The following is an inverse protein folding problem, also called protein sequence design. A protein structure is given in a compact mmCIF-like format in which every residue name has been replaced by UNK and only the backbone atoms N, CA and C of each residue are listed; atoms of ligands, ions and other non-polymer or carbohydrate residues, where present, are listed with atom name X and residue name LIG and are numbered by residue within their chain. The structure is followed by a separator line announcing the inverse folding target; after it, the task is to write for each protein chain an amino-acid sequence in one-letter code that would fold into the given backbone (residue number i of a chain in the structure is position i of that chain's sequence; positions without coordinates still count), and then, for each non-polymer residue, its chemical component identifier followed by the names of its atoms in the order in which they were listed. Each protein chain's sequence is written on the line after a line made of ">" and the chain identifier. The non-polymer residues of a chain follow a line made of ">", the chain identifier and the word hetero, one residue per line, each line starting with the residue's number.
data_IF_320878112599
#
_entry.id   IF_320878112599
#
_cell.length_a   1.000
_cell.length_b   1.000
_cell.length_c   1.000
_cell.angle_alpha   90.00
_cell.angle_beta   90.00
_cell.angle_gamma   90.00
#
_symmetry.space_group_name_H-M   'P 1'
#
loop_
_entity.id
_entity.type
_entity.pdbx_description
1 polymer ?
#
# COMPACT_ATOMS: atom_id res chain seq x y z
N UNK A 1 16.76 -3.05 0.02
CA UNK A 1 17.75 -2.26 -0.71
C UNK A 1 18.38 -1.52 0.30
N UNK A 2 17.33 -0.11 0.21
CA UNK A 2 17.69 0.76 0.82
C UNK A 2 18.59 0.65 2.13
N UNK A 3 18.15 0.33 3.35
CA UNK A 3 18.80 -0.47 4.64
C UNK A 3 20.32 -0.69 4.39
N UNK A 4 20.58 -1.73 3.50
CA UNK A 4 21.63 -2.70 3.13
C UNK A 4 22.66 -1.31 2.57
N UNK A 5 22.27 -0.16 2.07
CA UNK A 5 23.36 0.54 1.35
C UNK A 5 23.55 1.57 2.39
N UNK A 6 22.49 1.64 3.33
CA UNK A 6 22.77 2.14 4.64
C UNK A 6 23.43 1.89 5.58
N UNK A 7 23.26 0.10 5.62
CA UNK A 7 24.21 -0.72 6.42
C UNK A 7 26.08 -0.83 5.80
N UNK A 8 26.27 -0.28 4.73
CA UNK A 8 27.63 -0.32 4.12
C UNK A 8 28.16 1.10 4.44
N UNK A 9 27.42 1.73 4.29
CA UNK A 9 27.67 3.07 4.45
C UNK A 9 28.04 3.18 6.25
N UNK A 10 26.88 3.14 6.77
CA UNK A 10 27.34 2.87 8.48
C UNK A 10 28.79 2.42 9.14
N UNK A 11 28.74 1.37 8.40
CA UNK A 11 30.00 0.26 8.64
C UNK A 11 31.42 1.32 8.14
N UNK A 12 31.18 1.67 6.74
CA UNK A 12 32.34 2.58 6.39
C UNK A 12 32.78 3.73 7.31
N UNK A 13 31.79 4.46 7.77
CA UNK A 13 32.01 5.72 8.49
C UNK A 13 32.19 5.05 10.13
N UNK A 14 32.44 4.07 10.06
CA UNK A 14 32.34 3.41 11.86
C UNK A 14 31.30 3.89 13.12
N UNK A 15 30.01 4.40 12.57
CA UNK A 15 29.40 4.81 13.27
C UNK A 15 28.81 4.10 14.49
N UNK A 16 28.47 4.92 15.63
CA UNK A 16 27.70 4.36 16.49
C UNK A 16 26.72 3.46 16.75
N UNK A 17 26.18 2.71 17.57
CA UNK A 17 25.03 1.39 17.72
C UNK A 17 23.69 2.65 16.84
N UNK A 18 23.88 4.01 18.15
CA UNK A 18 22.31 4.52 17.58
C UNK A 18 22.00 5.06 16.30
N UNK A 19 23.49 5.48 15.64
CA UNK A 19 23.54 6.04 14.56
C UNK A 19 23.35 5.18 13.54
N UNK A 20 23.68 4.01 13.68
CA UNK A 20 23.95 2.85 12.23
C UNK A 20 22.12 2.69 12.34
N UNK A 21 21.61 2.50 13.30
CA UNK A 21 20.09 2.36 13.36
C UNK A 21 18.69 3.10 13.04
N UNK A 22 19.58 4.90 13.75
CA UNK A 22 19.12 6.14 12.38
C UNK A 22 19.15 5.72 10.83
N UNK A 23 20.40 5.04 10.21
CA UNK A 23 20.81 5.35 9.21
C UNK A 23 20.19 4.05 8.76
N UNK A 24 20.03 3.36 8.99
CA UNK A 24 19.23 1.95 9.02
C UNK A 24 17.58 2.12 8.40
N UNK A 25 16.80 2.58 9.52
CA UNK A 25 15.26 3.16 9.42
C UNK A 25 15.38 4.51 8.13
N UNK A 26 16.24 5.46 8.10
CA UNK A 26 16.09 6.16 7.15
C UNK A 26 16.37 5.78 5.61
N UNK A 27 17.48 4.83 5.57
CA UNK A 27 17.71 4.00 4.32
C UNK A 27 16.70 3.18 4.19
N UNK A 28 15.86 2.67 4.88
CA UNK A 28 14.41 1.87 4.44
C UNK A 28 13.65 2.99 3.89
N UNK A 29 13.61 4.06 4.46
CA UNK A 29 12.41 5.16 4.23
C UNK A 29 12.85 5.75 2.82
N UNK A 30 14.03 5.99 2.32
CA UNK A 30 14.26 6.34 1.40
C UNK A 30 14.01 5.47 0.36
N UNK A 31 14.37 4.31 0.45
CA UNK A 31 13.63 3.09 -0.57
C UNK A 31 12.31 3.15 -0.67
N UNK A 32 11.60 2.79 0.36
CA UNK A 32 10.22 3.23 0.02
C UNK A 32 10.28 4.39 -0.54
N UNK A 33 10.48 5.99 -0.53
CA UNK A 33 10.31 6.97 -1.38
C UNK A 33 10.46 6.99 -2.62
N UNK A 34 11.85 6.42 -2.99
CA UNK A 34 11.85 6.04 -4.43
C UNK A 34 11.24 5.13 -5.27
N UNK A 35 10.42 3.53 -4.25
CA UNK A 35 9.66 2.76 -5.55
C UNK A 35 8.20 3.55 -5.32
N UNK A 36 7.66 5.04 -5.07
CA UNK A 36 6.44 5.45 -4.95
C UNK A 36 6.85 7.03 -5.63
N UNK A 37 7.93 7.33 -5.31
CA UNK A 37 7.94 9.11 -5.91
C UNK A 37 7.83 9.52 -4.78
N UNK A 38 7.35 9.35 -3.82
CA UNK A 38 6.78 9.75 -2.08
C UNK A 38 7.73 9.97 -1.25
N UNK A 39 8.78 11.53 -1.06
CA UNK A 39 9.31 11.33 0.10
C UNK A 39 8.83 11.52 1.11
N UNK A 40 7.70 12.33 1.06
CA UNK A 40 6.70 12.74 2.55
C UNK A 40 6.65 11.05 3.13
N UNK A 41 6.25 10.42 2.89
CA UNK A 41 5.62 8.91 3.18
C UNK A 41 6.66 8.31 3.18
N UNK A 42 7.48 8.17 2.52
CA UNK A 42 8.63 7.77 3.24
C UNK A 42 9.70 7.66 4.56
N UNK A 43 9.68 8.96 4.93
CA UNK A 43 10.03 9.48 5.99
C UNK A 43 9.11 9.35 7.16
N UNK A 44 7.82 9.35 6.52
CA UNK A 44 6.59 9.29 7.73
C UNK A 44 6.80 7.60 7.93
N UNK A 45 6.57 7.20 7.41
CA UNK A 45 6.77 5.49 7.38
C UNK A 45 7.84 4.86 8.20
N UNK A 46 9.24 5.45 8.37
CA UNK A 46 10.01 5.42 9.14
C UNK A 46 9.65 5.94 10.61
N UNK A 47 8.76 7.01 10.79
CA UNK A 47 8.25 7.21 11.86
C UNK A 47 7.21 6.48 12.60
N UNK A 48 6.13 6.33 11.83
CA UNK A 48 5.09 5.69 12.43
C UNK A 48 4.92 4.32 12.16
N UNK A 49 5.34 3.62 11.15
CA UNK A 49 5.48 2.03 11.25
C UNK A 49 7.25 1.42 11.62
N UNK A 50 8.21 1.76 11.32
CA UNK A 50 9.49 1.15 11.63
C UNK A 50 10.02 1.76 13.00
N UNK A 51 9.48 2.75 13.13
CA UNK A 51 10.57 3.12 14.24
C UNK A 51 8.99 3.79 15.59
N UNK A 52 8.21 4.11 15.29
CA UNK A 52 7.26 3.96 16.30
C UNK A 52 7.63 5.30 17.30
N UNK A 53 8.47 5.82 16.92
CA UNK A 53 8.87 7.20 17.77
C UNK A 53 8.87 8.42 16.67
N UNK A 54 8.63 9.69 17.12
CA UNK A 54 9.06 10.76 16.86
C UNK A 54 10.44 11.89 17.31
N UNK A 55 11.00 11.17 17.55
CA UNK A 55 12.46 11.99 17.72
C UNK A 55 12.85 12.46 16.95
N UNK A 56 13.49 14.33 17.26
CA UNK A 56 13.80 14.86 15.80
C UNK A 56 15.19 14.76 14.93
N UNK A 57 15.84 13.79 15.73
CA UNK A 57 17.01 13.35 14.98
C UNK A 57 16.92 11.85 13.81
N UNK A 58 15.38 11.58 14.37
CA UNK A 58 15.04 10.41 13.29
C UNK A 58 14.13 10.94 12.02
N UNK A 59 13.39 12.23 13.03
CA UNK A 59 12.53 12.97 11.65
C UNK A 59 14.12 13.44 10.94
N UNK A 60 15.04 14.17 11.03
CA UNK A 60 15.65 14.94 10.44
C UNK A 60 16.77 13.24 9.32
N UNK A 61 16.87 12.52 9.68
CA UNK A 61 17.50 11.26 9.21
C UNK A 61 16.50 10.43 7.88
N UNK A 62 15.25 10.69 8.43
CA UNK A 62 14.36 9.85 7.19
C UNK A 62 14.03 11.08 6.05
N UNK A 63 13.92 12.30 6.84
CA UNK A 63 14.15 13.12 5.49
C UNK A 63 14.75 13.62 4.72
N UNK A 64 15.79 13.90 5.40
CA UNK A 64 17.39 13.91 4.84
C UNK A 64 17.17 12.66 3.52
N UNK A 65 17.14 11.67 4.12
CA UNK A 65 17.31 10.42 3.52
C UNK A 65 16.87 10.08 2.20
N UNK A 66 15.28 10.73 2.62
CA UNK A 66 14.23 10.90 1.44
C UNK A 66 14.50 11.79 0.24
N UNK A 67 14.43 12.38 1.02
CA UNK A 67 14.87 13.95 -0.15
C UNK A 67 16.01 13.78 -1.07
N UNK A 68 17.46 13.22 -0.48
CA UNK A 68 17.74 12.46 -1.61
C UNK A 68 18.07 11.52 -2.12
N UNK A 69 17.47 10.76 -2.03
CA UNK A 69 17.05 9.49 -3.10
C UNK A 69 15.77 10.35 -3.80
N UNK A 70 14.87 10.44 -3.60
CA UNK A 70 14.04 11.58 -4.69
C UNK A 70 14.59 12.20 -5.26
N UNK A 71 15.60 13.38 -5.09
CA UNK A 71 16.84 14.29 -6.27
C UNK A 71 17.22 13.60 -7.06
N UNK A 72 17.72 12.18 -6.84
CA UNK A 72 18.79 11.36 -7.56
C UNK A 72 17.48 10.45 -8.42
N UNK A 73 16.41 10.03 -7.81
CA UNK A 73 15.37 9.25 -8.53
C UNK A 73 14.94 10.12 -9.77
N UNK A 74 14.35 11.37 -9.26
CA UNK A 74 13.59 12.17 -9.83
C UNK A 74 14.43 12.74 -11.27
N UNK A 75 15.69 13.29 -10.94
CA UNK A 75 17.03 12.88 -12.20
C UNK A 75 16.97 12.19 -13.21
N UNK A 76 16.63 10.93 -12.74
CA UNK A 76 16.90 9.76 -13.76
C UNK A 76 14.97 9.47 -14.58
N UNK A 77 14.31 9.39 -13.43
CA UNK A 77 12.64 9.12 -13.89
C UNK A 77 11.66 9.96 -14.25
N UNK A 78 11.89 11.05 -13.79
CA UNK A 78 11.24 12.37 -13.86
C UNK A 78 10.62 12.83 -12.47
N UNK A 79 9.88 13.50 -12.79
CA UNK A 79 8.84 14.28 -11.44
C UNK A 79 7.32 13.95 -11.51
N UNK A 80 6.67 13.04 -11.89
CA UNK A 80 5.25 13.32 -12.43
C UNK A 80 4.95 12.43 -11.17
N UNK A 81 3.59 12.31 -10.79
CA UNK A 81 3.17 11.26 -10.65
C UNK A 81 3.07 10.00 -11.10
N UNK A 82 2.71 9.16 -10.02
CA UNK A 82 2.44 7.80 -10.47
C UNK A 82 1.23 7.42 -11.16
N UNK A 83 0.04 8.23 -10.42
CA UNK A 83 -1.24 8.09 -10.83
C UNK A 83 -1.88 9.35 -11.26
N UNK A 84 -2.34 9.44 -12.33
CA UNK A 84 -3.06 10.83 -12.76
C UNK A 84 -4.54 11.42 -12.21
N UNK A 85 -4.87 11.69 -11.24
CA UNK A 85 -6.40 12.39 -10.87
C UNK A 85 -6.45 13.17 -11.28
N UNK A 86 -8.19 13.11 -11.97
CA UNK A 86 -8.73 15.15 -12.04
C UNK A 86 -9.87 14.44 -11.90
N UNK A 87 -10.21 15.65 -10.77
CA UNK A 87 -12.16 15.64 -10.73
C UNK A 87 -12.43 17.03 -10.67
N UNK A 88 -13.51 17.39 -11.10
CA UNK A 88 -13.76 18.95 -11.57
C UNK A 88 -14.59 19.50 -10.09
N UNK A 89 -14.65 18.63 -8.79
CA UNK A 89 -15.58 19.58 -7.52
C UNK A 89 -15.56 18.77 -6.07
N UNK A 90 -14.53 18.79 -5.03
CA UNK A 90 -14.51 18.78 -3.75
C UNK A 90 -15.44 18.40 -3.70
N UNK A 91 -15.94 17.06 -2.67
CA UNK A 91 -16.90 16.60 -1.83
C UNK A 91 -16.70 17.79 -0.71
N UNK A 92 -17.31 19.44 -0.13
CA UNK A 92 -17.09 19.82 0.66
C UNK A 92 -18.51 20.34 1.58
N UNK A 93 -19.66 19.44 1.30
CA UNK A 93 -20.81 18.99 1.97
C UNK A 93 -20.18 17.87 3.08
N UNK A 94 -20.78 18.36 4.33
CA UNK A 94 -20.57 17.34 5.40
C UNK A 94 -21.06 16.02 5.07
N UNK A 95 -22.71 15.96 4.61
CA UNK A 95 -22.69 14.58 4.48
C UNK A 95 -22.48 13.62 3.49
N UNK A 96 -21.41 14.31 2.58
CA UNK A 96 -21.01 13.90 1.77
C UNK A 96 -19.62 12.78 2.27
N UNK A 97 -18.69 13.49 3.32
CA UNK A 97 -18.14 12.83 4.39
C UNK A 97 -18.52 11.36 4.63
N UNK A 98 -19.81 11.18 5.07
CA UNK A 98 -20.19 9.70 5.50
C UNK A 98 -19.91 8.98 4.74
N UNK A 99 -20.19 9.23 3.01
CA UNK A 99 -20.01 8.09 2.41
C UNK A 99 -18.61 7.71 1.75
N UNK A 100 -17.16 8.40 2.54
CA UNK A 100 -15.89 7.68 2.46
C UNK A 100 -15.89 7.83 3.92
N UNK A 101 -15.93 7.37 5.14
CA UNK A 101 -16.53 6.59 6.12
C UNK A 101 -16.84 5.46 6.01
N UNK A 102 -17.66 5.19 5.36
CA UNK A 102 -18.70 4.22 4.53
C UNK A 102 -17.47 2.67 3.83
N UNK A 103 -16.30 3.96 2.99
CA UNK A 103 -16.08 3.50 2.13
C UNK A 103 -14.73 2.83 2.90
N UNK A 104 -14.10 3.91 4.28
CA UNK A 104 -13.23 3.21 4.79
C UNK A 104 -13.80 2.15 5.86
N UNK A 105 -14.90 2.01 5.77
CA UNK A 105 -15.65 0.41 7.10
C UNK A 105 -14.91 -0.42 6.16
N UNK A 106 -15.83 -0.46 4.67
CA UNK A 106 -15.82 -1.61 3.34
C UNK A 106 -14.60 -1.91 3.65
N UNK A 107 -13.41 -0.94 3.54
CA UNK A 107 -12.25 -1.27 2.86
C UNK A 107 -11.46 -1.83 3.77
N UNK A 108 -11.84 -1.74 5.10
CA UNK A 108 -10.94 -1.79 6.46
C UNK A 108 -11.44 -3.43 6.71
N UNK A 109 -12.61 -3.96 6.28
CA UNK A 109 -13.16 -5.61 6.51
C UNK A 109 -12.45 -6.02 5.01
N UNK A 110 -12.01 -5.78 3.84
CA UNK A 110 -11.59 -5.92 2.79
C UNK A 110 -10.14 -6.34 3.31
N UNK A 111 -9.43 -5.56 3.80
CA UNK A 111 -7.72 -5.51 4.86
C UNK A 111 -7.83 -6.54 5.84
N UNK A 112 -8.71 -6.67 6.09
CA UNK A 112 -8.65 -7.64 7.16
C UNK A 112 -8.57 -9.65 6.20
N UNK A 113 -9.45 -9.71 5.61
CA UNK A 113 -9.90 -10.32 4.32
C UNK A 113 -8.23 -10.43 3.50
N UNK A 114 -7.24 -9.46 3.37
CA UNK A 114 -6.37 -9.50 2.08
C UNK A 114 -5.15 -9.81 3.34
N UNK A 115 -5.30 -9.51 4.56
CA UNK A 115 -3.94 -10.09 5.74
C UNK A 115 -4.53 -11.52 6.05
N UNK A 116 -5.29 -11.98 6.08
CA UNK A 116 -5.43 -13.39 6.47
C UNK A 116 -5.46 -14.23 5.16
N UNK A 117 -6.29 -13.57 4.07
CA UNK A 117 -5.31 -14.71 2.66
C UNK A 117 -3.83 -14.57 2.67
N UNK A 118 -3.32 -13.70 2.93
CA UNK A 118 -1.73 -13.55 2.87
C UNK A 118 -1.11 -14.20 3.90
N UNK A 119 -1.37 -14.66 5.17
CA UNK A 119 -1.11 -15.34 6.37
C UNK A 119 -1.58 -16.83 6.03
N UNK A 120 -2.62 -17.16 5.34
CA UNK A 120 -3.21 -18.17 4.73
C UNK A 120 -2.38 -19.06 3.56
N UNK A 121 -1.86 -18.41 2.83
CA UNK A 121 -0.92 -18.98 1.73
C UNK A 121 0.61 -19.15 1.98
N UNK A 122 0.66 -18.45 2.71
CA UNK A 122 2.05 -18.39 3.50
C UNK A 122 1.92 -19.78 4.30
N UNK A 123 0.84 -20.09 5.68
CA UNK A 123 0.75 -21.07 6.20
C UNK A 123 0.57 -22.45 5.37
N UNK A 124 -0.15 -22.49 4.15
CA UNK A 124 -0.04 -23.46 3.24
C UNK A 124 0.95 -24.30 2.60
N UNK A 125 1.62 -22.49 1.73
CA UNK A 125 2.89 -23.14 1.49
C UNK A 125 3.63 -23.76 2.67
N UNK A 126 3.98 -23.19 3.59
CA UNK A 126 5.16 -23.96 4.62
C UNK A 126 4.56 -25.19 4.66
N UNK A 127 3.52 -26.13 4.73
CA UNK A 127 3.09 -27.26 4.90
C UNK A 127 3.06 -28.37 3.84
N UNK A 128 3.07 -27.59 2.58
CA UNK A 128 3.59 -28.43 1.00
C UNK A 128 4.65 -28.63 1.20
N UNK A 129 5.22 -30.39 0.91
CA UNK A 129 6.71 -30.66 1.24
C UNK A 129 7.11 -30.21 -0.52
N UNK A 130 7.42 -29.17 -0.62
CA UNK A 130 7.88 -28.82 -2.44
C UNK A 130 8.61 -27.98 -1.59
N UNK A 131 9.90 -28.33 -2.38
CA UNK A 131 11.27 -27.18 -2.29
C UNK A 131 10.75 -25.96 -2.70
N UNK A 132 11.32 -24.68 -1.95
CA UNK A 132 11.24 -23.06 -2.27
C UNK A 132 11.97 -22.84 -4.06
N UNK A 133 12.66 -23.62 -5.08
CA UNK A 133 12.86 -23.32 -5.84
C UNK A 133 11.78 -23.82 -6.95
N UNK A 134 10.82 -25.43 -6.24
CA UNK A 134 10.10 -26.00 -7.30
C UNK A 134 8.97 -24.91 -6.94
N UNK A 135 8.38 -24.72 -5.93
CA UNK A 135 7.56 -23.82 -5.94
C UNK A 135 7.71 -22.21 -6.55
N UNK A 136 8.75 -21.84 -6.39
CA UNK A 136 9.10 -19.98 -7.14
C UNK A 136 9.18 -20.52 -9.18
N UNK A 137 9.35 -21.34 -9.22
CA UNK A 137 9.33 -21.87 -10.78
C UNK A 137 7.56 -22.12 -11.01
N UNK A 138 7.09 -23.08 -10.26
CA UNK A 138 5.85 -23.21 -10.51
C UNK A 138 4.76 -21.68 -10.86
N UNK A 139 5.20 -20.97 -9.38
CA UNK A 139 4.32 -20.01 -9.43
C UNK A 139 4.95 -18.51 -10.41
N UNK A 140 6.52 -18.40 -10.26
CA UNK A 140 6.88 -17.81 -11.42
C UNK A 140 6.00 -18.27 -13.08
N UNK A 141 6.01 -19.54 -12.83
CA UNK A 141 5.41 -19.38 -14.50
C UNK A 141 4.05 -19.48 -14.68
N UNK A 142 3.09 -19.80 -13.67
CA UNK A 142 1.53 -18.95 -13.70
C UNK A 142 1.64 -17.69 -13.89
N UNK A 143 2.47 -16.64 -12.77
CA UNK A 143 2.20 -15.35 -13.30
C UNK A 143 2.89 -15.12 -15.30
N UNK A 144 4.28 -16.05 -15.47
CA UNK A 144 4.53 -15.55 -16.72
C UNK A 144 3.00 -16.03 -17.57
N UNK A 145 2.62 -17.03 -17.31
CA UNK A 145 1.29 -17.40 -18.40
C UNK A 145 0.12 -16.40 -18.20
N UNK A 146 -0.19 -15.66 -16.81
CA UNK A 146 -0.80 -14.39 -16.31
C UNK A 146 -0.54 -13.32 -17.36
N UNK A 147 1.01 -13.00 -17.21
CA UNK A 147 1.44 -11.89 -17.83
C UNK A 147 1.13 -12.13 -19.56
N UNK A 148 1.44 -13.80 -19.62
CA UNK A 148 0.78 -13.81 -21.73
C UNK A 148 -0.52 -13.31 -22.00
N UNK A 149 -1.27 -13.91 -21.16
CA UNK A 149 -2.59 -13.46 -21.51
C UNK A 149 -3.37 -12.38 -21.39
N UNK A 150 -2.50 -11.67 -20.05
CA UNK A 150 -3.05 -9.97 -20.29
C UNK A 150 -1.96 -9.79 -19.11
N UNK A 151 -1.14 -8.73 -19.38
CA UNK A 151 -0.01 -7.88 -19.11
C UNK A 151 -0.82 -7.37 -17.78
N UNK A 152 -2.05 -6.37 -17.79
CA UNK A 152 -2.28 -5.65 -16.88
C UNK A 152 -2.94 -6.53 -15.59
N UNK A 153 -2.66 -7.77 -15.61
CA UNK A 153 -3.66 -8.74 -14.49
C UNK A 153 -2.66 -8.68 -13.73
N UNK A 154 -1.33 -8.56 -13.80
CA UNK A 154 0.09 -9.11 -13.14
C UNK A 154 0.43 -8.31 -12.38
N UNK A 155 1.57 -7.89 -11.97
CA UNK A 155 2.39 -7.17 -11.36
C UNK A 155 2.09 -6.29 -10.44
N UNK A 156 2.66 -5.15 -9.97
CA UNK A 156 1.89 -3.94 -8.84
C UNK A 156 0.45 -3.73 -8.81
N UNK A 157 0.09 -3.64 -10.33
CA UNK A 157 -1.55 -3.02 -10.44
C UNK A 157 -1.52 -1.74 -10.64
N UNK A 158 -0.82 -1.08 -11.26
CA UNK A 158 -0.51 0.65 -11.62
C UNK A 158 -1.41 0.88 -12.43
N UNK A 159 -1.93 -0.18 -13.70
CA UNK A 159 -2.63 -0.11 -14.45
C UNK A 159 -4.18 0.07 -13.94
N UNK A 160 -4.05 -0.80 -13.30
CA UNK A 160 -5.84 -1.38 -12.59
C UNK A 160 -5.79 -0.19 -11.62
N UNK A 161 -5.00 0.70 -10.97
CA UNK A 161 -5.22 1.61 -10.30
C UNK A 161 -5.70 2.82 -10.80
N UNK A 162 -5.13 3.00 -11.95
CA UNK A 162 -4.91 4.26 -13.07
C UNK A 162 -6.43 3.86 -13.54
N UNK A 163 -6.84 2.97 -14.04
CA UNK A 163 -7.83 2.66 -14.90
C UNK A 163 -9.13 3.30 -13.60
N UNK A 164 -8.70 2.26 -12.20
CA UNK A 164 -9.67 2.71 -11.50
C UNK A 164 -10.68 4.22 -11.25
N UNK A 165 -9.18 5.06 -11.33
CA UNK A 165 -9.36 6.34 -10.95
C UNK A 165 -10.17 7.14 -12.01
N UNK A 166 -9.48 6.07 -13.15
CA UNK A 166 -10.06 7.12 -14.70
C UNK A 166 -11.66 6.81 -14.89
N UNK A 167 -12.31 5.75 -13.64
CA UNK A 167 -13.62 4.97 -14.22
C UNK A 167 -13.21 4.38 -15.27
N UNK A 168 -12.45 3.80 -15.71
CA UNK A 168 -12.92 2.98 -17.44
C UNK A 168 -13.07 1.43 -17.42
N UNK A 169 -13.07 1.13 -15.73
CA UNK A 169 -12.89 -0.61 -15.39
C UNK A 169 -14.71 -0.74 -15.03
N UNK A 170 -15.55 -1.22 -15.58
CA UNK A 170 -16.78 -1.90 -15.82
C UNK A 170 -17.38 -2.41 -14.07
N UNK A 171 -18.25 -1.62 -13.91
CA UNK A 171 -18.74 -2.12 -12.29
C UNK A 171 -18.75 -3.63 -11.82
N UNK A 172 -19.56 -4.45 -13.00
CA UNK A 172 -19.51 -5.80 -12.96
C UNK A 172 -17.97 -6.47 -13.06
N UNK A 173 -17.29 -6.07 -13.29
CA UNK A 173 -15.80 -6.52 -13.30
C UNK A 173 -15.02 -6.48 -11.94
N UNK A 174 -15.60 -5.60 -11.52
CA UNK A 174 -14.63 -5.22 -10.00
C UNK A 174 -14.82 -6.15 -9.07
N UNK A 175 -15.27 -7.22 -8.76
CA UNK A 175 -15.61 -8.34 -7.58
C UNK A 175 -14.98 -9.26 -8.41
N UNK A 176 -14.40 -9.70 -9.18
CA UNK A 176 -13.82 -10.66 -10.34
C UNK A 176 -12.23 -10.18 -10.09
N UNK A 177 -11.87 -9.00 -10.35
CA UNK A 177 -10.84 -8.54 -10.33
C UNK A 177 -10.32 -8.31 -9.09
N UNK A 178 -11.17 -7.92 -7.80
CA UNK A 178 -10.57 -7.81 -6.91
C UNK A 178 -10.35 -9.51 -6.53
N UNK A 179 -11.18 -10.32 -6.38
CA UNK A 179 -10.82 -11.85 -5.81
C UNK A 179 -9.39 -12.75 -6.12
N UNK A 180 -9.99 -12.18 -7.49
CA UNK A 180 -8.56 -12.47 -8.87
C UNK A 180 -6.66 -11.85 -7.86
N UNK A 181 -6.90 -10.45 -8.21
CA UNK A 181 -6.01 -10.06 -7.88
C UNK A 181 -5.11 -10.37 -5.91
N UNK A 182 -6.18 -10.43 -4.97
CA UNK A 182 -6.49 -11.16 -3.72
C UNK A 182 -5.78 -12.65 -3.93
N UNK A 183 -6.02 -13.33 -4.44
CA UNK A 183 -5.68 -14.89 -4.47
C UNK A 183 -4.41 -14.75 -5.22
N UNK A 184 -4.11 -13.83 -6.79
CA UNK A 184 -2.77 -14.24 -7.14
C UNK A 184 -1.53 -13.42 -6.31
N UNK A 185 -2.29 -12.26 -6.02
CA UNK A 185 -1.21 -11.89 -4.96
C UNK A 185 -1.13 -12.62 -3.50
N UNK A 186 -1.46 -13.18 -2.84
CA UNK A 186 -1.22 -13.93 -2.06
C UNK A 186 -0.48 -15.39 -2.25
N UNK A 187 -0.74 -15.74 -3.32
CA UNK A 187 0.18 -17.40 -4.27
C UNK A 187 1.05 -16.74 -4.27
N UNK A 188 1.56 -15.70 -5.03
CA UNK A 188 2.68 -14.81 -5.36
C UNK A 188 3.82 -14.40 -4.36
N UNK A 189 3.34 -13.73 -3.28
CA UNK A 189 3.61 -14.02 -1.97
C UNK A 189 4.30 -15.51 -1.26
N UNK A 190 3.62 -15.72 -1.43
CA UNK A 190 3.87 -17.46 -0.98
C UNK A 190 4.94 -18.11 -1.87
N UNK A 191 5.33 -17.47 -2.67
CA UNK A 191 6.51 -18.21 -3.97
C UNK A 191 7.77 -17.71 -2.89
N UNK A 192 7.67 -16.90 -1.98
CA UNK A 192 9.14 -16.68 -0.99
C UNK A 192 10.10 -15.91 -1.88
N UNK A 193 9.82 -15.53 -3.09
CA UNK A 193 10.60 -14.66 -4.07
C UNK A 193 10.47 -13.20 -3.40
N UNK A 194 11.88 -12.18 -3.47
CA UNK A 194 12.03 -11.03 -2.86
C UNK A 194 10.97 -9.81 -3.54
N UNK A 195 9.71 -9.20 -2.82
CA UNK A 195 8.93 -8.49 -2.99
C UNK A 195 8.35 -8.13 -2.00
N UNK A 196 7.32 -7.42 -2.30
CA UNK A 196 6.27 -6.13 -1.46
C UNK A 196 4.94 -6.40 -1.66
N UNK A 197 4.32 -5.56 -0.39
CA UNK A 197 2.74 -5.89 -0.10
C UNK A 197 1.93 -4.36 -0.57
N UNK A 198 3.07 -3.83 -0.48
CA UNK A 198 2.47 -2.28 -1.21
C UNK A 198 1.56 -1.56 -2.04
N UNK A 199 2.59 -1.95 -3.34
CA UNK A 199 1.29 -1.69 -4.50
C UNK A 199 0.28 -2.76 -4.73
N UNK A 200 0.29 -3.91 -4.68
CA UNK A 200 -0.79 -5.08 -5.00
C UNK A 200 -2.03 -4.33 -3.99
N UNK A 201 -1.54 -3.96 -2.48
CA UNK A 201 -2.54 -3.63 -1.58
C UNK A 201 -3.24 -2.29 -1.77
N UNK A 202 -2.41 -1.72 -2.48
CA UNK A 202 -3.29 -0.58 -2.95
C UNK A 202 -4.27 -0.42 -4.12
N UNK A 203 -4.09 -1.15 -5.55
CA UNK A 203 -4.56 -1.87 -6.29
C UNK A 203 -5.51 -2.29 -5.83
N UNK A 204 -5.82 -3.37 -4.72
CA UNK A 204 -7.32 -3.95 -4.15
C UNK A 204 -8.23 -2.40 -3.30
N UNK A 205 -7.41 -1.80 -2.82
CA UNK A 205 -8.00 -0.18 -2.48
C UNK A 205 -8.74 0.39 -3.64
N UNK A 206 -8.17 0.40 -4.56
CA UNK A 206 -8.40 1.51 -5.48
C UNK A 206 -9.81 0.53 -6.06
N UNK A 207 -10.09 -0.80 -6.24
CA UNK A 207 -11.25 -1.20 -6.74
C UNK A 207 -12.26 -1.40 -6.04
N UNK A 208 -11.85 -1.73 -4.21
CA UNK A 208 -12.48 -1.21 -3.23
C UNK A 208 -13.42 0.10 -3.39
N UNK A 209 -12.29 1.46 -3.57
CA UNK A 209 -13.13 2.14 -3.34
C UNK A 209 -13.90 2.98 -5.01
N UNK A 210 -13.49 2.31 -5.63
CA UNK A 210 -14.15 2.00 -7.30
C UNK A 210 -15.73 1.77 -7.23
N UNK A 211 -15.75 -0.05 -6.16
CA UNK A 211 -17.05 -0.02 -5.96
C UNK A 211 -17.36 0.74 -4.93
N UNK A 212 -17.32 1.21 -4.03
CA UNK A 212 -18.20 1.75 -3.08
C UNK A 212 -18.34 3.59 -3.99
N UNK A 213 -17.66 3.90 -4.75
CA UNK A 213 -18.46 5.16 -5.61
C UNK A 213 -19.37 5.19 -6.35
N UNK A 214 -19.83 3.96 -6.69
CA UNK A 214 -20.95 2.92 -7.62
C UNK A 214 -22.19 3.12 -6.89
N UNK A 215 -21.70 2.24 -5.59
CA UNK A 215 -22.78 2.44 -4.31
C UNK A 215 -23.12 3.38 -4.39
N UNK A 216 -22.45 4.80 -3.98
CA UNK A 216 -22.32 5.87 -3.39
C UNK A 216 -23.39 7.20 -4.51
N UNK A 217 -23.28 6.68 -5.72
CA UNK A 217 -23.55 7.46 -6.75
C UNK A 217 -25.35 6.64 -7.06
N UNK A 218 -25.55 5.27 -6.92
CA UNK A 218 -26.95 4.84 -6.61
C UNK A 218 -27.61 5.69 -5.44
N UNK A 219 -26.84 5.34 -4.04
CA UNK A 219 -27.65 6.18 -3.38
C UNK A 219 -27.61 7.59 -3.38
N UNK A 220 -27.03 8.43 -4.14
CA UNK A 220 -27.02 10.26 -4.21
C UNK A 220 -26.94 10.50 -5.33
N UNK A 221 -27.89 10.07 -6.43
CA UNK A 221 -27.59 9.85 -8.28
C UNK A 221 -27.84 11.91 -8.21
N UNK A 222 -28.23 13.01 -7.44
CA UNK A 222 -28.51 13.64 -7.77
C UNK A 222 -27.35 14.93 -6.89
N UNK A 223 -26.48 13.93 -6.61
CA UNK A 223 -25.08 14.94 -5.98
C UNK A 223 -24.31 14.10 -7.00
N UNK A 224 -23.43 15.00 -7.84
CA UNK A 224 -22.49 14.91 -8.22
C UNK A 224 -21.17 14.53 -7.93
N UNK A 225 -21.07 13.55 -7.65
CA UNK A 225 -20.05 12.45 -6.80
C UNK A 225 -18.69 12.27 -7.66
N UNK A 226 -17.47 12.26 -7.82
CA UNK A 226 -16.57 11.80 -8.85
C UNK A 226 -15.94 11.10 -7.88
N UNK A 227 -15.66 9.84 -9.01
CA UNK A 227 -15.48 8.66 -8.55
C UNK A 227 -14.05 8.61 -8.02
N UNK A 228 -13.27 9.03 -8.89
CA UNK A 228 -11.48 9.41 -8.50
C UNK A 228 -11.55 9.29 -6.77
N UNK A 229 -11.73 10.44 -6.42
CA UNK A 229 -12.14 10.77 -4.23
C UNK A 229 -12.03 9.17 -3.91
N UNK A 230 -13.28 8.80 -3.92
CA UNK A 230 -13.86 7.42 -3.28
C UNK A 230 -12.27 5.83 -4.12
N UNK A 231 -11.76 6.12 -5.09
CA UNK A 231 -10.55 5.31 -5.46
C UNK A 231 -9.60 5.47 -4.53
N UNK A 232 -9.18 6.69 -4.31
CA UNK A 232 -8.29 7.63 -3.44
C UNK A 232 -8.30 6.96 -1.92
N UNK A 233 -9.62 7.26 -1.79
CA UNK A 233 -9.96 6.91 0.05
C UNK A 233 -9.52 5.32 -0.28
N UNK A 234 -10.30 4.73 -0.87
CA UNK A 234 -9.78 2.87 -0.79
C UNK A 234 -8.85 3.01 -0.71
N UNK A 235 -7.85 3.41 -1.86
CA UNK A 235 -5.97 3.14 -1.48
C UNK A 235 -6.14 3.36 0.22
N UNK A 236 -6.00 4.36 0.73
CA UNK A 236 -5.52 4.80 1.82
C UNK A 236 -5.88 4.29 2.53
N UNK A 237 -7.37 3.99 2.78
CA UNK A 237 -8.28 3.06 3.92
C UNK A 237 -7.67 1.68 3.87
N UNK A 238 -7.33 1.12 2.66
CA UNK A 238 -6.75 -0.34 2.65
C UNK A 238 -5.00 -0.17 3.20
N UNK A 239 -4.36 0.51 3.17
CA UNK A 239 -3.32 0.44 3.81
C UNK A 239 -3.38 0.84 4.99
N UNK A 240 -4.11 1.68 5.96
CA UNK A 240 -4.60 1.79 6.93
C UNK A 240 -5.10 0.52 7.69
N UNK A 241 -6.13 0.03 7.04
CA UNK A 241 -6.84 -1.03 7.42
C UNK A 241 -5.74 -2.06 7.60
N UNK A 242 -5.03 -2.92 6.87
CA UNK A 242 -3.96 -3.47 6.88
C UNK A 242 -2.48 -3.40 7.17
N UNK A 243 -1.86 -2.21 7.33
CA UNK A 243 -0.52 -1.99 7.82
C UNK A 243 -0.58 -1.56 9.25
N UNK A 244 -2.18 -0.88 9.58
CA UNK A 244 -2.06 0.08 10.74
C UNK A 244 -1.00 1.74 10.85
N UNK A 245 -0.81 2.28 9.86
CA UNK A 245 -0.29 3.02 9.95
C UNK A 245 -0.67 4.36 8.24
N UNK A 246 -2.06 4.97 9.35
CA UNK A 246 -3.21 5.88 8.61
C UNK A 246 -1.71 7.18 8.39
N UNK A 247 -1.16 7.73 8.72
CA UNK A 247 -0.39 9.05 7.96
C UNK A 247 0.51 8.56 7.30
N UNK A 248 0.87 7.72 6.84
CA UNK A 248 1.73 7.51 5.92
C UNK A 248 0.81 7.21 4.68
N UNK A 249 -0.31 6.00 5.21
CA UNK A 249 -1.35 5.80 3.95
C UNK A 249 -1.78 6.98 3.17
N UNK A 250 -2.38 7.79 3.86
CA UNK A 250 -2.87 9.04 3.50
C UNK A 250 -1.65 9.61 2.63
N UNK A 251 -0.67 10.29 3.55
CA UNK A 251 -0.03 10.62 2.48
C UNK A 251 1.23 10.26 1.32
N UNK A 252 1.38 8.94 1.20
CA UNK A 252 1.52 8.21 0.22
C UNK A 252 0.54 8.14 -1.12
N UNK A 253 -0.35 8.00 -0.75
CA UNK A 253 -1.54 8.07 -1.73
C UNK A 253 -1.71 9.62 -2.15
N UNK A 254 -1.57 10.72 -1.48
CA UNK A 254 -1.42 12.11 -1.59
C UNK A 254 -0.35 12.56 -2.48
N UNK A 255 0.96 11.79 -2.66
CA UNK A 255 2.16 12.09 -2.85
C UNK A 255 2.07 11.19 -4.61
N UNK A 256 1.15 9.94 -4.47
CA UNK A 256 1.19 9.33 -5.69
C UNK A 256 0.48 9.92 -6.60
N UNK A 257 -0.73 10.15 -6.14
CA UNK A 257 -2.08 11.00 -6.95
C UNK A 257 -2.05 12.42 -7.15
N UNK A 258 -0.92 13.32 -6.87
CA UNK A 258 -1.33 14.91 -6.31
C UNK A 258 -2.64 15.57 -5.39
N UNK A 259 -3.47 14.38 -5.05
CA UNK A 259 -4.72 14.83 -4.87
C UNK A 259 -4.43 15.25 -3.26
N UNK A 260 -4.28 16.45 -2.47
CA UNK A 260 -3.56 17.15 -1.46
C UNK A 260 -4.93 17.61 -0.95
N UNK A 261 -5.96 18.03 -1.74
CA UNK A 261 -7.25 18.63 -0.90
C UNK A 261 -8.17 17.73 -0.68
N UNK A 262 -7.73 16.31 -0.86
CA UNK A 262 -8.75 15.00 -0.76
C UNK A 262 -8.16 14.80 1.19
N UNK A 263 -7.55 15.43 2.15
CA UNK A 263 -7.33 15.30 3.05
C UNK A 263 -8.29 14.90 4.13
N UNK A 264 -9.42 15.48 4.57
CA UNK A 264 -10.14 15.48 5.10
C UNK A 264 -11.48 13.76 4.77
N UNK A 265 -11.49 13.56 3.77
CA UNK A 265 -11.70 12.11 2.88
C UNK A 265 -11.06 10.90 3.10
N UNK A 266 -10.01 11.29 3.57
CA UNK A 266 -8.84 10.56 3.65
C UNK A 266 -8.21 10.13 4.86
N UNK A 267 -8.79 11.01 5.65
CA UNK A 267 -8.42 10.54 7.24
C UNK A 267 -9.73 10.12 7.91
N UNK A 268 -11.23 10.73 6.94
CA UNK A 268 -12.42 10.04 7.81
C UNK A 268 -12.42 7.98 7.05
N UNK A 269 -11.74 7.65 5.75
CA UNK A 269 -11.69 6.53 5.53
C UNK A 269 -10.42 5.74 6.00
N UNK A 270 -9.44 6.01 6.61
CA UNK A 270 -8.40 5.34 7.29
C UNK A 270 -8.23 5.28 8.00
N UNK A 271 -8.80 6.35 9.08
CA UNK A 271 -9.58 6.31 10.94
C UNK A 271 -10.81 4.57 10.47
N UNK A 272 -11.93 5.01 9.77
CA UNK A 272 -13.07 3.91 9.64
C UNK A 272 -12.34 2.40 9.47
N UNK A 273 -11.54 2.12 8.49
CA UNK A 273 -11.04 1.38 8.23
C UNK A 273 -10.05 0.50 9.40
N UNK A 274 -9.14 1.50 10.12
CA UNK A 274 -8.35 1.03 11.16
C UNK A 274 -9.51 0.63 12.33
N UNK A 275 -10.57 1.33 12.83
CA UNK A 275 -11.41 1.05 13.84
C UNK A 275 -12.04 -0.42 13.48
N UNK A 276 -12.56 -0.65 12.00
CA UNK A 276 -13.32 -1.94 12.00
C UNK A 276 -12.21 -2.97 12.21
N UNK A 277 -11.10 -3.15 11.30
CA UNK A 277 -9.98 -4.03 11.32
C UNK A 277 -9.29 -4.11 12.78
N UNK A 278 -9.54 -2.98 14.02
CA UNK A 278 -9.20 -3.30 15.25
C UNK A 278 -10.49 -4.07 15.31
N UNK A 279 -11.79 -3.60 15.45
CA UNK A 279 -13.15 -4.64 15.91
C UNK A 279 -12.46 -5.96 15.63
N UNK A 280 -12.34 -6.46 14.18
CA UNK A 280 -11.94 -7.45 14.04
C UNK A 280 -10.77 -8.17 14.64
N UNK A 281 -10.10 -7.59 15.47
CA UNK A 281 -9.04 -8.54 16.28
C UNK A 281 -7.97 -8.84 15.55
N UNK A 282 -7.92 -8.15 14.27
CA UNK A 282 -6.52 -8.35 13.12
C UNK A 282 -5.23 -7.87 13.96
N UNK A 283 -4.03 -8.93 13.13
CA UNK A 283 -2.79 -8.14 13.98
C UNK A 283 -2.55 -7.42 12.25
N UNK A 284 -1.55 -5.94 12.70
CA UNK A 284 -1.16 -5.35 11.48
C UNK A 284 -0.12 -6.52 10.56
N UNK A 285 -0.35 -6.42 9.27
CA UNK A 285 0.40 -7.02 8.46
C UNK A 285 1.83 -7.18 8.50
N UNK A 286 2.37 -6.50 8.83
CA UNK A 286 3.75 -6.33 9.07
C UNK A 286 4.36 -7.15 10.34
N UNK A 287 3.68 -6.78 11.40
CA UNK A 287 3.71 -7.68 13.09
C UNK A 287 3.35 -9.33 13.03
N UNK A 288 2.40 -9.02 12.11
CA UNK A 288 1.73 -10.69 12.00
C UNK A 288 3.42 -11.16 10.94
N UNK A 289 4.10 -10.86 10.08
CA UNK A 289 4.93 -11.52 9.14
C UNK A 289 6.17 -11.60 9.94
N UNK A 290 6.46 -10.68 11.06
CA UNK A 290 8.12 -10.46 11.80
C UNK A 290 7.71 -11.75 12.99
N UNK A 291 6.48 -11.98 13.68
CA UNK A 291 6.43 -12.96 14.57
C UNK A 291 6.56 -13.91 13.92
N UNK A 292 5.80 -14.12 12.25
CA UNK A 292 6.46 -15.38 11.83
C UNK A 292 7.66 -15.75 11.46
N UNK A 293 8.17 -14.69 11.18
CA UNK A 293 9.68 -15.26 10.67
C UNK A 293 10.39 -15.32 12.10
N UNK A 294 9.94 -15.46 13.54
CA UNK A 294 10.71 -15.53 14.41
C UNK A 294 10.92 -16.84 14.92
N UNK A 295 9.49 -17.24 14.43
CA UNK A 295 9.24 -18.60 14.92
C UNK A 295 10.14 -19.53 14.00
N UNK A 296 10.07 -19.51 12.30
CA UNK A 296 11.14 -19.92 11.41
C UNK A 296 12.45 -20.13 12.20
N UNK A 297 12.91 -19.64 12.89
CA UNK A 297 14.56 -19.32 13.44
C UNK A 297 14.32 -20.34 14.23
N UNK A 298 13.56 -21.20 15.11
CA UNK A 298 14.10 -22.15 16.33
C UNK A 298 13.42 -23.11 15.66
#
# INVERSE_FOLDING_TARGET
>A
MGAAVADAIARRLSLGRADCRALLAAGAGAGLATAFNAPAAGAVFVLEELVGQFEARMVCAALGASISAIMFSRGILGSQPDFIASYPVLPTAVAKQLFFVMTGLMTGLLAVGYNRTILAALRLADRLPVSIYTRATLIGGLAGLVVWLDPHLAGGGDWITQAAISNTINWHLIPLLFVFRLVFGAVSYAAATPGGLFAPMLALGALSGLACSFVAQILSPDTALATAPFVIVGMASMFAGSVRSPVTGIILVMEMTGSSDLVLPLLCGSFSAMVVAGACGDTPIYEALRLRAAVGRR
#
